data_IF_768028851773
#
_entry.id   IF_768028851773
#
_cell.length_a   1.000
_cell.length_b   1.000
_cell.length_c   1.000
_cell.angle_alpha   90.00
_cell.angle_beta   90.00
_cell.angle_gamma   90.00
#
_symmetry.space_group_name_H-M   'P 1'
#
loop_
_entity.id
_entity.type
_entity.pdbx_description
1 polymer ?
#
# COMPACT_ATOMS: atom_id res chain seq x y z
N UNK A 1 -92.74 0.38 23.37
CA UNK A 1 -91.73 -0.32 23.66
C UNK A 1 -91.54 -1.88 22.57
N UNK A 2 -91.21 -1.65 21.41
CA UNK A 2 -91.38 -3.12 20.23
C UNK A 2 -90.34 -3.74 20.36
N UNK A 3 -91.00 -5.09 21.05
CA UNK A 3 -90.24 -6.51 21.41
C UNK A 3 -89.49 -6.57 20.23
N UNK A 4 -88.56 -7.12 20.06
CA UNK A 4 -87.54 -7.09 18.73
C UNK A 4 -88.44 -9.31 19.22
N UNK A 5 -88.17 -9.76 17.93
CA UNK A 5 -88.88 -10.98 17.60
C UNK A 5 -87.24 -11.77 18.34
N UNK A 6 -87.84 -13.22 18.85
CA UNK A 6 -86.39 -13.95 19.21
C UNK A 6 -85.66 -14.52 17.67
N UNK A 7 -86.05 -14.29 17.10
CA UNK A 7 -85.20 -14.48 15.28
C UNK A 7 -84.37 -14.05 15.11
N UNK A 8 -84.38 -12.24 15.25
CA UNK A 8 -83.86 -11.33 15.67
C UNK A 8 -82.19 -11.81 16.48
N UNK A 9 -82.63 -12.28 17.03
CA UNK A 9 -81.00 -12.24 18.52
C UNK A 9 -80.54 -13.47 17.67
N UNK A 10 -81.01 -14.23 17.40
CA UNK A 10 -80.57 -15.55 16.87
C UNK A 10 -79.37 -15.14 15.47
N UNK A 11 -79.88 -14.37 14.59
CA UNK A 11 -78.76 -14.33 13.53
C UNK A 11 -77.55 -13.10 13.79
N UNK A 12 -78.15 -12.33 14.53
CA UNK A 12 -77.17 -11.06 15.28
C UNK A 12 -76.08 -11.43 16.34
N UNK A 13 -76.11 -12.77 17.02
CA UNK A 13 -74.66 -13.20 17.65
C UNK A 13 -73.75 -13.48 16.51
N UNK A 14 -74.14 -14.96 15.97
CA UNK A 14 -73.28 -15.84 14.76
C UNK A 14 -72.63 -14.33 13.55
N UNK A 15 -73.39 -13.21 13.25
CA UNK A 15 -72.78 -12.43 12.06
C UNK A 15 -71.69 -11.23 13.08
N UNK A 16 -72.07 -11.12 14.16
CA UNK A 16 -70.96 -10.43 15.13
C UNK A 16 -70.00 -10.97 15.56
N UNK A 17 -70.05 -12.58 15.47
CA UNK A 17 -68.43 -13.66 15.66
C UNK A 17 -67.84 -13.71 14.52
N UNK A 18 -68.46 -13.63 12.91
CA UNK A 18 -68.25 -13.76 12.16
C UNK A 18 -67.52 -11.97 11.76
N UNK A 19 -67.99 -11.30 11.71
CA UNK A 19 -66.89 -10.20 11.66
C UNK A 19 -65.79 -10.04 12.49
N UNK A 20 -66.08 -10.06 14.27
CA UNK A 20 -64.75 -10.35 14.82
C UNK A 20 -63.67 -11.23 14.16
N UNK A 21 -63.89 -12.32 13.38
CA UNK A 21 -62.62 -13.13 13.11
C UNK A 21 -61.85 -12.48 11.73
N UNK A 22 -63.40 -11.95 10.89
CA UNK A 22 -62.57 -11.65 9.72
C UNK A 22 -61.82 -9.78 10.01
N UNK A 23 -62.19 -9.27 11.40
CA UNK A 23 -61.20 -8.19 11.84
C UNK A 23 -60.18 -8.92 11.87
N UNK A 24 -60.00 -9.55 13.08
CA UNK A 24 -58.64 -10.67 13.40
C UNK A 24 -57.92 -11.37 12.34
N UNK A 25 -58.36 -11.55 11.40
CA UNK A 25 -57.92 -11.85 9.82
C UNK A 25 -56.83 -11.12 9.35
N UNK A 26 -57.56 -9.86 9.33
CA UNK A 26 -57.18 -8.69 8.83
C UNK A 26 -55.99 -8.04 9.29
N UNK A 27 -56.36 -7.62 10.51
CA UNK A 27 -54.97 -7.43 11.49
C UNK A 27 -53.90 -8.49 11.82
N UNK A 28 -54.15 -10.07 11.75
CA UNK A 28 -52.79 -10.84 11.87
C UNK A 28 -52.38 -10.66 10.19
N UNK A 29 -53.08 -10.99 9.59
CA UNK A 29 -52.24 -10.37 8.19
C UNK A 29 -51.06 -8.81 7.70
N UNK A 30 -52.05 -7.82 8.08
CA UNK A 30 -51.49 -6.60 8.33
C UNK A 30 -49.98 -6.62 8.85
N UNK A 31 -50.18 -7.16 10.26
CA UNK A 31 -49.09 -7.03 10.92
C UNK A 31 -47.83 -8.03 10.70
N UNK A 32 -48.24 -8.90 10.05
CA UNK A 32 -47.35 -10.20 9.40
C UNK A 32 -46.48 -9.19 8.04
N UNK A 33 -47.63 -8.51 7.82
CA UNK A 33 -47.32 -7.68 5.86
C UNK A 33 -45.92 -6.35 6.66
N UNK A 34 -46.48 -5.86 7.52
CA UNK A 34 -45.41 -4.93 8.41
C UNK A 34 -44.35 -5.29 9.24
N UNK A 35 -44.24 -6.58 9.63
CA UNK A 35 -42.91 -7.16 10.31
C UNK A 35 -42.16 -7.51 9.13
N UNK A 36 -42.44 -7.93 8.10
CA UNK A 36 -41.73 -8.66 6.79
C UNK A 36 -41.20 -7.18 5.99
N UNK A 37 -41.97 -6.45 5.69
CA UNK A 37 -41.56 -5.28 5.16
C UNK A 37 -40.60 -4.64 5.89
N UNK A 38 -40.58 -4.23 7.75
CA UNK A 38 -39.60 -3.76 8.59
C UNK A 38 -38.31 -4.63 8.24
N UNK A 39 -38.33 -6.06 8.52
CA UNK A 39 -37.07 -6.64 8.33
C UNK A 39 -36.06 -6.65 7.30
N UNK A 40 -37.38 -6.84 5.97
CA UNK A 40 -36.43 -6.43 4.44
C UNK A 40 -35.92 -5.37 4.34
N UNK A 41 -36.25 -3.97 4.64
CA UNK A 41 -35.60 -2.64 4.99
C UNK A 41 -34.62 -2.06 5.56
N UNK A 42 -34.77 -3.30 7.20
CA UNK A 42 -33.42 -3.40 8.19
C UNK A 42 -32.61 -4.10 7.10
N UNK A 43 -32.79 -5.18 6.74
CA UNK A 43 -31.56 -5.43 5.69
C UNK A 43 -30.76 -4.89 4.70
N UNK A 44 -31.81 -4.04 3.93
CA UNK A 44 -31.30 -3.23 2.92
C UNK A 44 -30.52 -2.28 3.32
N UNK A 45 -30.94 -1.48 4.94
CA UNK A 45 -30.15 -0.33 5.36
C UNK A 45 -28.76 -0.95 5.88
N UNK A 46 -28.98 -2.24 6.51
CA UNK A 46 -27.77 -2.84 6.86
C UNK A 46 -26.27 -3.09 5.90
N UNK A 47 -26.97 -3.50 4.61
CA UNK A 47 -26.19 -4.11 3.24
C UNK A 47 -26.03 -2.95 2.73
N UNK A 48 -26.52 -1.05 3.05
CA UNK A 48 -26.01 -0.07 2.57
C UNK A 48 -24.55 0.39 3.32
N UNK A 49 -25.34 0.49 4.75
CA UNK A 49 -24.34 0.92 6.11
C UNK A 49 -22.38 0.12 5.19
N UNK A 50 -22.67 -1.77 5.17
CA UNK A 50 -21.60 -2.06 4.77
C UNK A 50 -20.70 -1.13 3.64
N UNK A 51 -21.81 -1.16 2.49
CA UNK A 51 -21.17 -1.06 1.06
C UNK A 51 -21.08 0.41 1.43
N UNK A 52 -21.39 1.62 2.03
CA UNK A 52 -20.76 3.02 2.63
C UNK A 52 -19.53 2.71 3.22
N UNK A 53 -19.15 1.73 3.98
CA UNK A 53 -17.82 1.35 5.12
C UNK A 53 -16.67 0.96 4.05
N UNK A 54 -17.05 0.28 3.39
CA UNK A 54 -16.50 -0.01 2.07
C UNK A 54 -15.92 0.88 1.09
N UNK A 55 -17.10 1.44 0.87
CA UNK A 55 -16.29 2.55 -0.05
C UNK A 55 -15.20 3.62 0.41
N UNK A 56 -15.27 3.84 1.98
CA UNK A 56 -15.15 5.01 2.56
C UNK A 56 -13.53 4.37 3.02
N UNK A 57 -13.58 3.07 3.02
CA UNK A 57 -12.08 2.19 3.49
C UNK A 57 -11.51 2.61 1.83
N UNK A 58 -11.98 1.92 0.93
CA UNK A 58 -11.00 2.18 -0.40
C UNK A 58 -10.99 3.44 -0.65
N UNK A 59 -11.70 4.70 -0.53
CA UNK A 59 -11.10 5.80 -0.70
C UNK A 59 -10.08 6.49 -0.04
N UNK A 60 -10.37 5.88 2.01
CA UNK A 60 -9.11 6.19 2.14
C UNK A 60 -8.01 5.91 1.66
N UNK A 61 -7.84 4.17 1.29
CA UNK A 61 -6.54 3.55 0.39
C UNK A 61 -6.11 4.31 -0.56
N UNK A 62 -6.86 4.85 -1.59
CA UNK A 62 -6.75 5.46 -2.69
C UNK A 62 -6.01 6.54 -2.22
N UNK A 63 -6.51 7.54 -1.18
CA UNK A 63 -6.17 8.98 -0.65
C UNK A 63 -4.50 8.85 -0.04
N UNK A 64 -4.59 7.75 0.57
CA UNK A 64 -3.12 7.56 1.02
C UNK A 64 -1.73 7.48 0.05
N UNK A 65 -2.40 6.57 -1.25
CA UNK A 65 -1.71 5.63 -2.33
C UNK A 65 -0.89 6.89 -2.88
N UNK A 66 -2.37 8.07 -3.39
CA UNK A 66 -2.47 9.18 -4.16
C UNK A 66 -1.10 10.54 -3.41
N UNK A 67 -1.07 10.38 -2.07
CA UNK A 67 -0.26 11.28 -1.38
C UNK A 67 0.87 10.72 -1.45
N UNK A 68 1.57 9.27 -1.40
CA UNK A 68 2.83 8.85 -1.68
C UNK A 68 3.08 9.36 -2.70
N UNK A 69 2.23 8.79 -4.11
CA UNK A 69 3.17 8.85 -5.69
C UNK A 69 3.35 10.40 -6.14
N UNK A 70 2.36 11.26 -5.35
CA UNK A 70 2.87 12.72 -5.78
C UNK A 70 3.77 12.72 -4.82
N UNK A 71 4.22 12.99 -3.69
CA UNK A 71 5.65 12.87 -3.10
C UNK A 71 6.78 12.17 -3.61
N UNK A 72 6.57 11.43 -4.41
CA UNK A 72 7.38 10.54 -4.68
C UNK A 72 7.83 11.29 -6.12
N UNK A 73 7.02 11.48 -6.67
CA UNK A 73 7.24 12.70 -8.37
C UNK A 73 7.39 13.85 -7.84
N UNK A 74 7.50 14.80 -6.83
CA UNK A 74 7.77 16.19 -6.48
C UNK A 74 9.40 15.99 -5.95
N UNK A 75 9.69 14.62 -5.37
CA UNK A 75 11.40 14.14 -5.07
C UNK A 75 11.62 14.39 -6.79
N UNK A 76 11.17 13.34 -7.43
CA UNK A 76 11.72 12.95 -9.08
C UNK A 76 11.81 14.60 -9.36
N UNK A 77 11.01 15.60 -9.64
CA UNK A 77 10.80 16.93 -10.47
C UNK A 77 12.16 17.96 -9.73
N UNK A 78 12.57 17.66 -8.48
CA UNK A 78 13.76 18.45 -8.06
C UNK A 78 14.95 18.15 -8.73
N UNK A 79 15.10 16.71 -8.85
CA UNK A 79 16.60 15.95 -9.55
C UNK A 79 16.68 15.54 -11.34
N UNK A 80 15.20 15.46 -11.69
CA UNK A 80 14.78 15.07 -13.07
C UNK A 80 13.52 15.35 -13.71
N UNK A 81 13.37 16.68 -13.77
CA UNK A 81 12.23 17.03 -14.28
C UNK A 81 12.39 16.73 -16.00
N UNK A 82 12.95 16.03 -16.73
CA UNK A 82 13.00 15.85 -17.86
C UNK A 82 12.56 14.52 -18.41
N UNK A 83 12.34 14.08 -16.78
CA UNK A 83 11.68 12.51 -17.43
C UNK A 83 10.19 12.49 -17.76
N UNK A 84 9.55 12.33 -19.03
CA UNK A 84 8.16 12.15 -19.04
C UNK A 84 7.37 11.87 -17.89
N UNK A 85 6.13 12.59 -17.51
CA UNK A 85 5.33 12.26 -16.89
C UNK A 85 4.67 11.09 -16.28
N UNK A 86 4.46 10.21 -17.27
CA UNK A 86 4.09 8.87 -17.61
C UNK A 86 5.57 7.87 -16.79
N UNK A 87 6.38 7.84 -17.41
CA UNK A 87 7.56 7.21 -16.29
C UNK A 87 8.10 7.75 -14.97
N UNK A 88 7.62 9.42 -14.91
CA UNK A 88 7.52 9.19 -13.22
C UNK A 88 6.79 8.65 -12.09
N UNK A 89 5.11 8.33 -12.77
CA UNK A 89 4.34 7.82 -12.31
C UNK A 89 4.57 6.33 -12.07
N UNK A 90 5.30 5.62 -13.03
CA UNK A 90 5.32 4.57 -13.24
C UNK A 90 6.61 4.39 -11.84
N UNK A 91 7.64 4.50 -11.72
CA UNK A 91 8.77 4.65 -11.12
C UNK A 91 7.96 5.19 -9.18
N UNK A 92 7.68 5.66 -9.19
CA UNK A 92 6.66 6.65 -8.30
C UNK A 92 5.85 5.43 -7.86
N UNK A 93 4.68 4.74 -8.47
CA UNK A 93 4.06 3.79 -8.28
C UNK A 93 4.69 2.42 -7.86
N UNK A 94 5.76 2.24 -8.68
CA UNK A 94 6.85 0.53 -8.29
C UNK A 94 7.41 1.13 -7.01
N UNK A 95 8.17 2.55 -6.31
CA UNK A 95 8.44 2.86 -4.99
C UNK A 95 7.46 2.57 -4.29
N UNK A 96 6.05 2.92 -4.34
CA UNK A 96 4.88 2.81 -3.47
C UNK A 96 4.99 1.51 -3.13
N UNK A 97 4.88 0.78 -4.23
CA UNK A 97 4.36 -1.00 -4.01
C UNK A 97 5.60 -1.49 -3.49
N UNK A 98 6.96 -1.33 -3.58
CA UNK A 98 7.59 -1.58 -2.66
C UNK A 98 7.51 -1.67 -1.23
N UNK A 99 7.46 -0.04 -0.88
CA UNK A 99 7.21 0.29 0.55
C UNK A 99 6.02 -0.83 1.13
N UNK A 100 5.15 -1.01 0.42
CA UNK A 100 4.06 -1.69 0.73
C UNK A 100 4.52 -3.50 0.82
N UNK A 101 5.01 -3.72 0.64
CA UNK A 101 5.77 -5.23 -0.02
C UNK A 101 6.67 -5.52 1.00
N UNK A 102 7.62 -4.56 1.24
CA UNK A 102 8.71 -4.02 2.19
C UNK A 102 8.65 -3.82 3.80
N UNK A 103 7.56 -4.39 4.33
CA UNK A 103 7.51 -3.21 5.89
C UNK A 103 8.90 -2.84 6.93
N UNK A 104 10.10 -2.99 6.15
CA UNK A 104 11.35 -2.78 7.30
C UNK A 104 11.37 -1.55 5.87
N UNK A 105 11.22 -1.03 5.12
CA UNK A 105 11.15 -0.12 4.18
C UNK A 105 10.59 1.08 4.10
N UNK A 106 10.26 2.58 4.19
CA UNK A 106 9.42 3.56 3.95
C UNK A 106 9.73 4.05 2.64
N UNK A 107 8.73 4.78 2.15
CA UNK A 107 8.53 5.68 1.23
C UNK A 107 10.51 6.56 0.94
N UNK A 108 10.07 7.16 1.94
CA UNK A 108 11.25 7.72 1.88
C UNK A 108 12.75 7.44 1.77
N UNK A 109 12.66 6.46 2.70
CA UNK A 109 14.08 5.35 2.72
C UNK A 109 14.66 5.11 1.28
N UNK A 110 13.84 4.74 0.58
CA UNK A 110 14.07 4.10 -0.99
C UNK A 110 14.41 5.55 -2.13
N UNK A 111 13.53 6.36 -1.50
CA UNK A 111 13.94 7.59 -2.30
C UNK A 111 15.16 8.31 -1.93
N UNK A 112 15.61 8.07 -0.34
CA UNK A 112 16.99 8.66 -0.66
C UNK A 112 17.99 7.62 -0.90
N UNK A 113 17.60 6.35 -0.57
CA UNK A 113 18.70 5.68 -1.42
C UNK A 113 18.91 5.77 -2.99
N UNK A 114 17.59 6.02 -3.85
CA UNK A 114 17.94 5.98 -5.24
C UNK A 114 18.27 7.36 -5.29
N UNK A 115 18.34 8.21 -4.84
CA UNK A 115 18.64 9.75 -4.46
C UNK A 115 20.07 9.58 -4.44
N UNK A 116 21.04 8.88 -3.40
CA UNK A 116 21.86 9.27 -3.39
C UNK A 116 22.87 8.10 -4.59
N UNK A 117 22.40 6.55 -5.18
CA UNK A 117 22.94 5.71 -5.70
C UNK A 117 22.54 6.73 -7.43
N UNK A 118 22.02 7.10 -7.56
CA UNK A 118 21.85 7.63 -8.80
C UNK A 118 22.41 8.87 -8.83
N UNK A 119 23.51 9.51 -7.96
CA UNK A 119 24.25 10.94 -7.74
C UNK A 119 23.44 12.17 -7.96
N UNK A 120 22.00 11.67 -7.46
CA UNK A 120 21.15 12.97 -7.39
C UNK A 120 20.53 13.26 -8.75
N UNK A 121 20.94 12.27 -9.95
CA UNK A 121 20.33 12.45 -10.95
C UNK A 121 19.34 11.97 -11.43
N UNK A 122 18.94 11.29 -10.56
CA UNK A 122 17.55 9.91 -11.11
C UNK A 122 17.43 9.59 -12.23
N UNK A 123 18.01 9.18 -13.08
CA UNK A 123 18.15 8.80 -14.30
C UNK A 123 18.54 7.56 -14.37
N UNK A 124 17.32 6.59 -15.21
CA UNK A 124 17.67 4.96 -15.33
C UNK A 124 18.60 4.27 -15.89
N UNK A 125 19.35 5.03 -16.60
CA UNK A 125 19.89 4.54 -17.43
C UNK A 125 21.84 4.72 -16.87
N UNK A 126 21.88 5.55 -15.99
CA UNK A 126 23.24 6.08 -14.95
C UNK A 126 23.85 4.73 -14.56
N UNK A 127 25.29 4.59 -14.87
CA UNK A 127 26.11 3.56 -14.50
C UNK A 127 27.50 4.39 -13.95
N UNK A 128 28.08 3.69 -12.99
CA UNK A 128 29.20 4.01 -12.26
C UNK A 128 30.49 3.05 -12.61
N UNK A 129 31.37 3.94 -12.47
CA UNK A 129 32.58 3.42 -12.82
C UNK A 129 33.00 1.95 -12.74
N UNK A 130 32.41 1.31 -11.45
CA UNK A 130 32.99 0.00 -11.20
C UNK A 130 31.63 -0.80 -11.84
N UNK A 131 30.61 -0.31 -13.08
CA UNK A 131 29.94 -1.14 -13.30
C UNK A 131 28.08 -1.30 -12.44
N UNK A 132 27.95 -0.93 -12.02
CA UNK A 132 27.00 -0.66 -11.46
C UNK A 132 25.84 0.01 -12.06
N UNK A 133 24.61 -0.52 -12.37
CA UNK A 133 23.78 0.53 -13.12
C UNK A 133 22.17 0.79 -12.32
N UNK A 134 21.60 1.58 -12.93
CA UNK A 134 20.44 2.27 -13.24
C UNK A 134 19.91 2.99 -11.05
N UNK A 135 18.78 3.08 -11.14
CA UNK A 135 18.26 4.50 -10.06
C UNK A 135 18.60 3.15 -8.93
N UNK A 136 19.07 2.14 -8.62
CA UNK A 136 19.40 1.22 -6.91
C UNK A 136 20.84 1.13 -7.75
N UNK A 137 21.58 1.64 -8.54
CA UNK A 137 23.27 1.09 -8.67
C UNK A 137 23.43 -0.66 -8.45
N UNK A 138 22.55 -1.39 -9.20
CA UNK A 138 22.60 -2.64 -9.06
C UNK A 138 23.80 -3.19 -10.11
N UNK A 139 24.75 -3.97 -9.31
CA UNK A 139 26.13 -4.86 -9.79
C UNK A 139 25.37 -6.06 -10.65
N UNK A 140 25.68 -6.10 -12.19
CA UNK A 140 25.14 -7.46 -12.61
C UNK A 140 25.31 -8.32 -12.28
N UNK A 141 26.38 -8.71 -11.78
CA UNK A 141 25.88 -10.41 -11.09
C UNK A 141 25.20 -10.55 -9.95
N UNK A 142 24.51 -8.89 -8.98
CA UNK A 142 23.31 -8.93 -8.12
C UNK A 142 22.39 -9.39 -8.81
N UNK A 143 22.05 -8.32 -9.83
CA UNK A 143 20.75 -8.96 -10.73
C UNK A 143 20.49 -9.84 -11.00
N UNK A 144 21.42 -10.94 -11.84
CA UNK A 144 21.51 -11.68 -12.44
C UNK A 144 20.08 -12.62 -11.23
N UNK A 145 21.28 -12.64 -10.40
CA UNK A 145 20.38 -13.01 -8.93
C UNK A 145 19.34 -12.93 -8.23
N UNK A 146 19.00 -11.80 -8.21
CA UNK A 146 17.60 -11.05 -7.84
C UNK A 146 16.87 -11.06 -9.13
N UNK A 147 17.02 -11.01 -9.94
CA UNK A 147 15.88 -11.69 -11.04
C UNK A 147 15.01 -13.00 -11.09
N UNK A 148 15.60 -13.89 -10.63
CA UNK A 148 15.31 -15.17 -10.20
C UNK A 148 13.85 -15.12 -9.09
N UNK A 149 14.08 -13.83 -8.30
CA UNK A 149 13.32 -14.38 -7.02
C UNK A 149 12.13 -12.86 -7.49
N UNK A 150 12.47 -12.27 -8.41
CA UNK A 150 11.40 -11.22 -8.96
C UNK A 150 10.61 -11.30 -10.41
N UNK A 151 10.90 -13.02 -10.84
CA UNK A 151 10.00 -13.04 -12.02
C UNK A 151 10.55 -13.11 -13.41
N UNK A 152 11.80 -11.97 -12.76
CA UNK A 152 12.17 -11.24 -14.27
C UNK A 152 13.34 -12.36 -15.08
N UNK A 153 12.66 -12.46 -16.32
CA UNK A 153 13.35 -12.87 -17.29
C UNK A 153 14.76 -12.58 -17.58
N UNK A 154 16.11 -12.59 -17.41
CA UNK A 154 17.20 -12.37 -17.72
C UNK A 154 17.72 -12.28 -18.99
N UNK A 155 17.56 -10.93 -19.78
CA UNK A 155 18.31 -11.27 -21.17
C UNK A 155 19.79 -10.09 -21.50
N UNK A 156 19.95 -9.02 -20.79
CA UNK A 156 21.07 -8.54 -20.62
C UNK A 156 21.09 -7.53 -19.79
N UNK A 157 22.52 -7.17 -19.10
CA UNK A 157 22.29 -6.26 -18.35
C UNK A 157 21.38 -4.69 -18.62
N UNK A 158 22.33 -4.44 -19.88
CA UNK A 158 21.66 -2.87 -19.82
C UNK A 158 20.12 -3.09 -19.74
N UNK A 159 19.42 -4.48 -20.62
CA UNK A 159 18.25 -4.05 -20.80
C UNK A 159 17.48 -3.92 -19.53
N UNK A 160 17.74 -4.71 -19.17
CA UNK A 160 17.76 -5.74 -17.45
C UNK A 160 17.16 -4.43 -16.20
N UNK A 161 18.43 -4.00 -16.40
CA UNK A 161 18.77 -2.83 -14.89
C UNK A 161 18.89 -1.59 -15.61
N UNK A 162 19.03 -1.03 -16.78
CA UNK A 162 18.22 0.47 -17.00
C UNK A 162 16.31 0.73 -16.97
N UNK A 163 15.93 -0.65 -17.37
CA UNK A 163 14.24 -0.50 -16.75
C UNK A 163 14.48 -0.18 -15.72
N UNK A 164 13.87 1.28 -15.60
CA UNK A 164 13.68 1.52 -13.55
C UNK A 164 12.67 0.91 -12.72
N UNK A 165 11.73 -0.26 -13.49
CA UNK A 165 11.16 -0.63 -12.48
C UNK A 165 11.67 -2.10 -12.25
N UNK A 166 12.37 -2.82 -12.77
CA UNK A 166 13.30 -4.39 -13.19
C UNK A 166 14.17 -3.42 -11.82
N UNK A 167 14.92 -2.46 -12.10
CA UNK A 167 16.24 -2.15 -11.11
C UNK A 167 15.81 -1.61 -9.80
N UNK A 168 14.54 -0.81 -9.82
CA UNK A 168 13.64 -0.88 -8.23
C UNK A 168 13.12 -1.72 -7.69
N UNK A 169 12.90 -3.10 -8.25
CA UNK A 169 12.14 -4.18 -7.27
C UNK A 169 13.10 -5.36 -7.32
N UNK A 170 14.27 -5.33 -7.99
CA UNK A 170 15.57 -5.79 -7.42
C UNK A 170 16.53 -4.94 -5.99
N UNK A 171 16.48 -4.00 -6.44
CA UNK A 171 17.44 -2.90 -5.54
C UNK A 171 16.40 -3.25 -4.01
N UNK A 172 15.44 -2.73 -3.74
CA UNK A 172 14.09 -2.71 -3.06
C UNK A 172 14.44 -4.24 -2.09
N UNK A 173 14.34 -5.20 -2.68
CA UNK A 173 14.09 -6.47 -2.34
C UNK A 173 15.69 -6.54 -1.96
N UNK A 174 17.00 -6.21 -1.90
CA UNK A 174 18.33 -6.66 -1.71
C UNK A 174 18.28 -5.57 -0.86
N UNK A 175 17.62 -4.70 -0.78
CA UNK A 175 18.14 -3.53 0.83
C UNK A 175 17.26 -3.98 1.79
N UNK A 176 16.04 -4.73 1.53
CA UNK A 176 15.50 -4.56 2.37
C UNK A 176 15.66 -6.25 2.90
N UNK A 177 16.35 -7.10 3.04
CA UNK A 177 16.89 -8.07 2.86
C UNK A 177 17.93 -7.58 4.07
N UNK A 178 18.89 -6.87 3.41
CA UNK A 178 20.32 -6.76 4.77
C UNK A 178 19.52 -5.50 5.61
N UNK A 179 18.77 -4.77 5.36
CA UNK A 179 17.66 -4.11 7.03
C UNK A 179 17.72 -5.02 7.70
N UNK A 180 17.03 -6.17 7.24
CA UNK A 180 16.21 -6.96 8.12
C UNK A 180 17.06 -7.99 9.00
N UNK A 181 18.59 -7.87 8.12
CA UNK A 181 19.53 -8.70 8.86
C UNK A 181 20.42 -8.33 9.82
N UNK A 182 20.56 -6.66 9.20
CA UNK A 182 21.55 -5.59 9.93
C UNK A 182 20.94 -4.61 10.59
N UNK A 183 19.75 -4.04 10.78
CA UNK A 183 18.99 -2.94 10.97
C UNK A 183 19.24 -1.82 9.86
N UNK A 184 18.83 -0.76 9.80
CA UNK A 184 18.90 0.50 8.81
C UNK A 184 20.25 0.89 8.55
N UNK A 185 21.00 1.42 9.65
CA UNK A 185 22.49 1.33 9.26
C UNK A 185 23.44 0.54 8.74
N UNK A 186 23.36 -0.93 9.69
CA UNK A 186 23.94 -1.64 9.06
C UNK A 186 23.67 -2.64 7.56
N UNK A 187 22.26 -2.29 7.28
CA UNK A 187 21.61 -2.78 5.87
C UNK A 187 22.57 -1.80 4.72
N UNK A 188 22.28 -0.44 4.84
CA UNK A 188 23.04 0.70 4.20
C UNK A 188 24.42 0.42 4.24
N UNK A 189 25.07 -0.15 5.14
CA UNK A 189 26.63 0.16 5.12
C UNK A 189 26.85 -1.33 4.06
N UNK A 190 25.87 -2.45 3.82
CA UNK A 190 25.96 -3.80 4.00
C UNK A 190 25.81 -3.71 2.28
N UNK A 191 24.81 -2.96 1.74
CA UNK A 191 24.38 -2.11 0.67
C UNK A 191 25.59 -1.82 0.08
N UNK A 192 26.29 -0.71 0.18
CA UNK A 192 27.50 -0.21 -0.40
C UNK A 192 28.67 -0.59 -0.21
N UNK A 193 29.32 -1.32 1.08
CA UNK A 193 30.31 -1.94 1.48
C UNK A 193 30.81 -3.33 1.75
N UNK A 194 29.40 -3.88 0.97
CA UNK A 194 29.63 -5.52 1.85
C UNK A 194 29.03 -6.11 3.04
N UNK A 195 28.41 -6.90 2.61
CA UNK A 195 28.00 -7.43 4.03
C UNK A 195 28.71 -7.60 5.16
N UNK A 196 30.07 -8.32 4.78
CA UNK A 196 31.58 -8.71 5.67
C UNK A 196 31.72 -7.34 6.33
N UNK A 197 31.66 -5.82 5.67
CA UNK A 197 32.20 -5.06 6.38
C UNK A 197 31.22 -4.85 7.55
N UNK A 198 30.10 -4.37 6.68
CA UNK A 198 28.49 -4.17 7.51
C UNK A 198 28.55 -4.95 8.85
N UNK A 199 28.92 -6.44 8.78
CA UNK A 199 28.91 -7.56 9.92
C UNK A 199 29.78 -7.09 10.79
N UNK A 200 31.13 -6.72 10.59
CA UNK A 200 32.46 -5.97 11.90
C UNK A 200 32.25 -4.53 12.11
N UNK A 201 31.32 -4.19 11.44
CA UNK A 201 30.97 -2.71 12.04
C UNK A 201 29.71 -3.00 13.23
N UNK A 202 28.59 -3.47 12.59
CA UNK A 202 27.62 -4.06 14.03
C UNK A 202 28.29 -4.56 14.78
N UNK A 203 29.18 -5.81 14.84
CA UNK A 203 29.62 -5.85 16.05
C UNK A 203 30.81 -5.46 16.68
N UNK A 204 31.03 -4.20 16.23
CA UNK A 204 32.15 -3.53 16.99
C UNK A 204 31.34 -2.01 17.64
N UNK A 205 30.28 -2.08 17.53
CA UNK A 205 29.16 -0.99 18.40
C UNK A 205 29.30 0.08 17.03
N UNK A 206 29.15 -0.35 15.78
CA UNK A 206 29.37 1.25 14.50
C UNK A 206 30.70 1.70 14.84
N UNK A 207 31.90 1.29 15.79
CA UNK A 207 33.15 1.87 15.71
C UNK A 207 33.80 2.69 14.11
N UNK A 208 34.32 4.08 14.18
CA UNK A 208 34.76 4.58 13.36
C UNK A 208 36.13 3.69 12.98
N UNK A 209 36.20 3.78 11.60
CA UNK A 209 37.65 3.05 10.57
C UNK A 209 37.36 1.47 10.39
N UNK A 210 36.52 0.95 10.62
CA UNK A 210 35.65 -0.21 10.36
C UNK A 210 35.19 -0.27 8.80
N UNK A 211 34.52 0.80 8.56
CA UNK A 211 33.84 0.66 6.65
C UNK A 211 34.91 1.40 6.19
N UNK A 212 34.72 1.24 4.86
CA UNK A 212 35.26 1.37 3.65
C UNK A 212 34.99 3.02 3.66
N UNK A 213 35.88 3.78 3.63
CA UNK A 213 35.51 5.88 3.31
C UNK A 213 35.10 6.10 2.61
N UNK A 214 34.44 5.32 1.85
CA UNK A 214 32.83 5.32 0.81
C UNK A 214 31.63 5.21 1.53
N UNK A 215 31.94 3.79 2.33
CA UNK A 215 30.43 3.99 3.13
C UNK A 215 30.51 4.40 4.33
N UNK A 216 31.47 4.66 5.09
CA UNK A 216 31.53 5.69 6.32
C UNK A 216 30.49 7.07 5.68
N UNK A 217 30.79 7.50 4.61
CA UNK A 217 30.17 8.63 4.27
C UNK A 217 28.70 8.39 3.94
N UNK A 218 28.24 7.46 3.30
CA UNK A 218 27.38 6.74 2.49
C UNK A 218 26.08 6.64 3.23
N UNK A 219 26.51 6.09 4.57
CA UNK A 219 25.32 5.56 5.24
C UNK A 219 24.68 7.12 5.97
N UNK A 220 25.52 7.79 6.84
CA UNK A 220 24.80 9.60 7.02
C UNK A 220 24.30 9.79 6.40
N UNK A 221 25.38 10.30 4.88
CA UNK A 221 24.10 10.93 3.83
C UNK A 221 23.28 10.47 3.15
N UNK A 222 22.29 9.65 3.57
CA UNK A 222 21.52 8.08 3.00
C UNK A 222 20.20 9.19 4.36
N UNK A 223 20.93 8.93 5.43
CA UNK A 223 19.87 8.77 6.68
C UNK A 223 19.68 10.50 6.99
N UNK A 224 20.66 11.26 6.25
CA UNK A 224 20.47 12.75 5.87
C UNK A 224 18.95 13.12 5.02
N UNK A 225 19.10 12.25 3.80
CA UNK A 225 18.04 12.37 2.92
C UNK A 225 16.87 11.96 3.41
N UNK A 226 17.04 10.80 4.10
CA UNK A 226 15.21 9.99 4.33
C UNK A 226 14.48 11.17 5.56
N UNK A 227 15.81 11.82 6.67
CA UNK A 227 15.10 13.03 7.60
C UNK A 227 14.70 14.06 6.52
N UNK A 228 15.27 14.09 5.73
CA UNK A 228 14.67 15.42 4.60
C UNK A 228 13.62 14.95 4.04
N UNK A 229 13.44 13.74 3.64
CA UNK A 229 11.36 13.65 2.52
C UNK A 229 10.99 13.42 3.65
N UNK A 230 11.25 12.50 5.06
CA UNK A 230 10.26 12.23 6.42
C UNK A 230 9.47 13.69 6.82
N UNK A 231 10.36 14.88 6.55
CA UNK A 231 9.93 15.82 6.81
C UNK A 231 9.18 17.14 6.01
N UNK A 232 9.23 16.73 4.29
CA UNK A 232 8.37 17.04 3.48
C UNK A 232 6.77 16.72 3.86
N UNK A 233 6.17 17.05 4.18
CA UNK A 233 4.94 17.46 4.25
C UNK A 233 4.45 18.30 2.50
N UNK A 234 3.67 17.22 1.49
CA UNK A 234 2.95 17.72 0.51
C UNK A 234 2.16 19.44 0.78
#
# INVERSE_FOLDING_TARGET
MKKESPLYRHIRLPMKILLIFFMSITVIGFTYKYFDTTDETRMKMTQLERSLQDLKAAMSIDSVRNFHISKIMSIIDVYNNELPPVAKYEIANEIYLASIKYSNLDVDLICATITHESAGTWSPSIKSHAGAIGLMQIMPATGVYLAEFEDISWTSENEILTDPIYNIRMGTRYLSMLVSYYGVDGGLAAYNGGERQASLWIKANKADGILWAETENYVPAILKLWDKYKAQNL
#
